data_IF_294840279381
#
_entry.id   IF_294840279381
#
_cell.length_a   1.000
_cell.length_b   1.000
_cell.length_c   1.000
_cell.angle_alpha   90.00
_cell.angle_beta   90.00
_cell.angle_gamma   90.00
#
_symmetry.space_group_name_H-M   'P 1'
#
loop_
_entity.id
_entity.type
_entity.pdbx_description
1 polymer ?
#
# COMPACT_ATOMS: atom_id res chain seq x y z
N UNK A 1 -6.28 69.30 -30.92
CA UNK A 1 -5.49 68.60 -32.05
C UNK A 1 -4.20 67.85 -31.15
N UNK A 2 -3.86 66.90 -31.03
CA UNK A 2 -2.62 65.92 -31.33
C UNK A 2 -3.17 64.27 -31.36
N UNK A 3 -2.46 63.81 -32.91
CA UNK A 3 -2.16 62.52 -32.91
C UNK A 3 -1.27 61.45 -32.49
N UNK A 4 -1.65 60.23 -32.45
CA UNK A 4 -1.27 59.07 -32.64
C UNK A 4 -0.04 58.48 -31.66
N UNK A 5 1.16 57.65 -31.75
CA UNK A 5 0.13 56.28 -31.89
C UNK A 5 0.46 55.10 -31.21
N UNK A 6 -0.25 54.15 -31.08
CA UNK A 6 -0.02 52.64 -31.21
C UNK A 6 0.60 51.86 -29.90
N UNK A 7 -0.08 50.64 -29.84
CA UNK A 7 0.36 49.54 -28.87
C UNK A 7 0.31 49.69 -27.45
N UNK A 8 -1.37 48.51 -27.30
CA UNK A 8 -0.69 47.13 -26.60
C UNK A 8 -2.51 47.05 -26.22
N UNK A 9 -2.48 46.44 -27.47
CA UNK A 9 -4.14 45.26 -27.25
C UNK A 9 -3.02 44.29 -26.32
N UNK A 10 -4.04 44.04 -24.89
CA UNK A 10 -3.19 43.13 -23.99
C UNK A 10 -4.94 42.48 -23.46
N UNK A 11 -5.58 41.12 -24.30
CA UNK A 11 -6.32 39.96 -24.09
C UNK A 11 -5.84 39.65 -22.40
N UNK A 12 -6.17 39.76 -21.39
CA UNK A 12 -6.43 38.91 -20.57
C UNK A 12 -7.20 37.29 -20.49
N UNK A 13 -5.75 36.75 -20.95
CA UNK A 13 -6.09 35.61 -20.86
C UNK A 13 -5.78 34.80 -19.54
N UNK A 14 -7.19 34.76 -19.05
CA UNK A 14 -7.48 33.69 -17.35
C UNK A 14 -6.75 32.43 -18.08
N UNK A 15 -5.77 32.56 -17.74
CA UNK A 15 -4.99 30.53 -17.55
C UNK A 15 -5.48 30.19 -16.20
N UNK A 16 -6.60 28.98 -16.36
CA UNK A 16 -6.48 28.18 -15.17
C UNK A 16 -6.02 27.12 -15.22
N UNK A 17 -5.14 27.30 -14.09
CA UNK A 17 -4.21 26.59 -13.63
C UNK A 17 -4.61 25.53 -13.23
N UNK A 18 -4.35 24.33 -13.77
CA UNK A 18 -4.70 23.04 -13.21
C UNK A 18 -4.02 22.67 -12.46
N UNK A 19 -3.89 22.97 -11.01
CA UNK A 19 -3.30 22.34 -10.23
C UNK A 19 -2.96 20.73 -10.27
N UNK A 20 -2.24 20.26 -9.93
CA UNK A 20 -1.89 18.96 -9.98
C UNK A 20 -2.74 18.00 -8.58
N UNK A 21 -2.83 16.92 -9.05
CA UNK A 21 -3.28 16.22 -8.04
C UNK A 21 -3.13 15.77 -7.17
N UNK A 22 -3.66 15.71 -5.70
CA UNK A 22 -2.67 16.01 -4.70
C UNK A 22 -1.82 14.62 -4.72
N UNK A 23 -1.06 14.27 -3.92
CA UNK A 23 -0.06 13.34 -3.96
C UNK A 23 -1.03 11.92 -2.87
N UNK A 24 -0.93 10.82 -3.56
CA UNK A 24 -1.79 9.92 -3.46
C UNK A 24 -1.38 9.78 -1.40
N UNK A 25 -2.41 9.89 -0.64
CA UNK A 25 -1.79 9.67 0.67
C UNK A 25 -0.87 8.84 1.17
N UNK A 26 0.23 8.88 1.91
CA UNK A 26 0.84 8.03 2.54
C UNK A 26 0.74 6.86 2.83
N UNK A 27 0.49 5.56 2.26
CA UNK A 27 -0.03 4.32 2.26
C UNK A 27 0.63 4.22 3.95
N UNK A 28 -0.16 3.29 4.72
CA UNK A 28 0.03 2.97 6.36
C UNK A 28 1.12 2.33 5.95
N UNK A 29 2.54 2.47 6.43
CA UNK A 29 3.87 1.59 6.06
C UNK A 29 3.43 0.52 6.80
N UNK A 30 2.88 -0.45 6.49
CA UNK A 30 2.56 -1.62 7.32
C UNK A 30 3.96 -1.94 8.10
N UNK A 31 4.50 -1.91 9.74
CA UNK A 31 5.55 -2.48 10.01
C UNK A 31 5.87 -3.76 9.56
N UNK A 32 7.02 -4.23 8.65
CA UNK A 32 7.13 -5.82 8.63
C UNK A 32 8.01 -6.34 9.39
N UNK A 33 8.60 -5.51 10.59
CA UNK A 33 9.26 -6.21 11.56
C UNK A 33 8.51 -6.45 12.45
N UNK A 34 7.30 -6.04 12.63
CA UNK A 34 6.24 -7.18 13.83
C UNK A 34 6.05 -8.43 12.74
N UNK A 35 5.85 -8.98 11.50
CA UNK A 35 5.79 -9.92 11.08
C UNK A 35 7.32 -10.82 10.75
N UNK A 36 8.63 -10.43 11.50
CA UNK A 36 9.39 -11.35 11.22
C UNK A 36 9.39 -12.35 12.34
N UNK A 37 8.36 -12.54 13.35
CA UNK A 37 8.00 -13.35 13.97
C UNK A 37 7.25 -14.74 13.28
N UNK A 38 6.22 -13.96 12.26
CA UNK A 38 5.89 -15.54 11.52
C UNK A 38 6.75 -15.67 10.16
N UNK A 39 7.80 -15.46 9.96
CA UNK A 39 8.90 -15.45 8.87
C UNK A 39 9.17 -17.53 8.84
N UNK A 40 9.15 -18.33 10.18
CA UNK A 40 9.42 -19.09 10.00
C UNK A 40 8.19 -20.33 9.58
N UNK A 41 7.13 -19.89 10.38
CA UNK A 41 5.73 -20.34 9.97
C UNK A 41 5.68 -20.56 8.33
N UNK A 42 6.30 -19.13 7.96
CA UNK A 42 6.01 -18.76 6.38
C UNK A 42 6.76 -19.96 5.60
N UNK A 43 7.97 -20.14 6.13
CA UNK A 43 8.95 -21.11 5.52
C UNK A 43 8.77 -22.65 5.13
N UNK A 44 8.33 -22.48 6.57
CA UNK A 44 7.94 -24.36 7.16
C UNK A 44 6.68 -24.21 7.73
N UNK A 45 5.12 -24.80 6.51
CA UNK A 45 3.96 -24.75 6.97
C UNK A 45 3.83 -25.59 8.23
N UNK A 46 4.85 -26.56 8.84
CA UNK A 46 4.77 -27.36 9.82
C UNK A 46 5.14 -26.67 11.31
N UNK A 47 5.55 -25.86 11.26
CA UNK A 47 6.00 -24.62 12.40
C UNK A 47 4.61 -23.99 12.69
N UNK A 48 4.53 -23.91 14.21
CA UNK A 48 3.51 -23.02 14.83
C UNK A 48 3.89 -21.63 14.53
N UNK A 49 2.60 -20.33 14.17
CA UNK A 49 3.19 -19.56 14.51
C UNK A 49 3.49 -18.86 16.26
N UNK A 50 4.23 -17.99 16.37
CA UNK A 50 4.40 -17.80 17.51
C UNK A 50 3.13 -16.85 18.13
N UNK A 51 2.90 -16.30 19.53
CA UNK A 51 1.79 -15.59 19.73
C UNK A 51 2.38 -14.06 19.54
N UNK A 52 3.42 -13.60 19.40
CA UNK A 52 3.69 -12.31 18.65
C UNK A 52 3.61 -12.03 17.43
N UNK A 53 4.01 -13.05 16.49
CA UNK A 53 3.18 -13.49 15.06
C UNK A 53 2.20 -13.41 14.79
N UNK A 54 1.02 -13.72 15.76
CA UNK A 54 -0.26 -13.70 15.65
C UNK A 54 -0.77 -12.36 16.35
N UNK A 55 -0.12 -11.55 17.50
CA UNK A 55 -0.80 -10.48 17.10
C UNK A 55 -0.57 -9.54 16.34
N UNK A 56 0.78 -9.41 15.89
CA UNK A 56 0.89 -8.60 14.80
C UNK A 56 0.41 -8.47 13.76
N UNK A 57 0.75 -10.14 12.93
CA UNK A 57 -0.97 -10.43 11.67
C UNK A 57 -2.25 -9.57 12.32
N UNK A 58 -2.86 -9.82 13.29
CA UNK A 58 -4.16 -9.69 13.70
C UNK A 58 -3.93 -7.61 13.90
N UNK A 59 -3.28 -7.16 14.66
CA UNK A 59 -2.90 -5.49 14.46
C UNK A 59 -2.62 -4.81 12.94
N UNK A 60 -2.27 -6.14 11.81
CA UNK A 60 -2.21 -5.07 10.77
C UNK A 60 -2.51 -5.43 9.71
N UNK A 61 -3.43 -7.01 9.52
CA UNK A 61 -4.18 -7.77 8.46
C UNK A 61 -4.58 -6.34 7.51
N UNK A 62 -5.89 -5.54 7.80
CA UNK A 62 -5.99 -4.47 6.86
C UNK A 62 -4.83 -4.14 5.68
N UNK A 63 -3.90 -3.63 6.50
CA UNK A 63 -2.41 -3.57 5.98
C UNK A 63 -1.94 -4.45 4.88
N UNK A 64 -1.77 -5.43 5.50
CA UNK A 64 -1.20 -6.52 4.87
C UNK A 64 -2.39 -7.22 3.62
N UNK A 65 -3.38 -6.94 3.72
CA UNK A 65 -3.90 -7.56 2.93
C UNK A 65 -4.28 -6.40 1.55
N UNK A 66 -4.00 -5.14 1.72
CA UNK A 66 -3.70 -4.09 0.79
C UNK A 66 -2.68 -4.32 0.28
N UNK A 67 -1.18 -4.79 0.63
CA UNK A 67 -0.03 -5.41 -0.16
C UNK A 67 -0.07 -6.05 -1.03
N UNK A 68 -0.70 -7.48 -0.67
CA UNK A 68 -1.02 -8.70 -1.13
C UNK A 68 -1.71 -8.18 -2.38
N UNK A 69 -2.76 -7.44 -2.61
CA UNK A 69 -3.40 -6.98 -3.59
C UNK A 69 -2.60 -6.02 -5.09
N UNK A 70 -1.68 -5.74 -4.44
CA UNK A 70 -0.38 -5.42 -5.56
C UNK A 70 -0.13 -6.56 -6.49
N UNK A 71 -0.63 -6.70 -7.52
CA UNK A 71 -0.12 -7.44 -8.75
C UNK A 71 1.38 -7.88 -8.91
N UNK A 72 2.54 -7.24 -8.12
CA UNK A 72 3.93 -7.17 -8.36
C UNK A 72 3.88 -8.44 -7.29
N UNK A 73 3.27 -8.08 -6.20
CA UNK A 73 3.61 -8.86 -4.47
C UNK A 73 2.98 -10.12 -5.36
N UNK A 74 1.85 -10.14 -5.43
CA UNK A 74 1.07 -11.30 -5.48
C UNK A 74 2.19 -12.75 -6.13
N UNK A 75 2.67 -12.40 -7.03
CA UNK A 75 3.72 -13.51 -7.92
C UNK A 75 4.83 -14.01 -7.13
N UNK A 76 5.24 -13.43 -5.68
CA UNK A 76 6.04 -13.56 -4.93
C UNK A 76 5.58 -14.85 -3.70
N UNK A 77 4.12 -13.99 -3.11
CA UNK A 77 3.65 -14.64 -2.54
C UNK A 77 3.15 -15.91 -2.69
N UNK A 78 2.62 -16.41 -4.40
CA UNK A 78 2.33 -17.67 -4.44
C UNK A 78 3.35 -18.86 -4.02
N UNK A 79 4.00 -18.63 -4.17
CA UNK A 79 5.12 -19.75 -3.34
C UNK A 79 4.80 -19.88 -2.00
N UNK A 80 4.32 -18.72 -1.42
CA UNK A 80 4.26 -19.11 0.27
C UNK A 80 3.06 -18.79 0.47
N UNK A 81 1.91 -19.21 -0.37
CA UNK A 81 0.21 -19.57 0.23
C UNK A 81 0.16 -20.49 1.14
N UNK A 82 1.02 -21.97 0.92
CA UNK A 82 0.70 -22.62 1.64
C UNK A 82 1.08 -22.46 3.47
N UNK A 83 2.31 -21.47 4.09
CA UNK A 83 2.72 -21.11 5.19
C UNK A 83 1.44 -19.72 4.99
N UNK A 84 1.39 -19.28 3.96
CA UNK A 84 0.58 -17.85 4.79
C UNK A 84 -1.06 -18.23 5.79
N UNK A 85 -1.35 -19.26 4.86
CA UNK A 85 -2.84 -19.87 5.43
C UNK A 85 -2.98 -20.74 6.55
N UNK A 86 -1.65 -21.38 6.46
CA UNK A 86 -1.37 -22.28 7.94
C UNK A 86 -1.49 -20.74 8.97
N UNK A 87 -0.46 -20.25 8.96
CA UNK A 87 -0.53 -18.52 9.89
C UNK A 87 -1.90 -18.43 10.26
N UNK A 88 -2.42 -17.68 8.88
CA UNK A 88 -3.72 -17.30 8.87
C UNK A 88 -4.73 -18.20 9.89
N UNK A 89 -5.26 -19.63 9.49
CA UNK A 89 -5.73 -20.31 10.26
C UNK A 89 -5.43 -20.32 11.20
N UNK A 90 -3.96 -20.80 12.23
CA UNK A 90 -3.90 -20.53 13.02
C UNK A 90 -3.57 -19.72 14.36
N UNK A 91 -3.71 -18.22 13.29
CA UNK A 91 -3.18 -16.99 14.30
C UNK A 91 -5.66 -16.80 13.82
N UNK A 92 -6.25 -17.13 13.69
CA UNK A 92 -7.86 -16.77 13.47
C UNK A 92 -8.04 -15.73 12.85
N UNK A 93 -7.22 -15.47 11.43
CA UNK A 93 -7.23 -14.01 11.05
C UNK A 93 -7.85 -14.68 9.37
N UNK A 94 -8.84 -13.55 9.17
CA UNK A 94 -9.20 -13.96 7.78
C UNK A 94 -8.63 -13.57 6.43
N UNK A 95 -8.13 -14.76 5.96
CA UNK A 95 -7.34 -14.66 4.43
C UNK A 95 -7.66 -13.40 4.09
N UNK A 96 -6.49 -12.74 3.19
CA UNK A 96 -7.04 -11.51 2.17
C UNK A 96 -7.30 -11.81 0.86
N UNK A 97 -7.20 -12.86 0.16
CA UNK A 97 -6.88 -13.72 -1.12
C UNK A 97 -8.72 -14.41 -0.99
#
# INVERSE_FOLDING_TARGET
MKASPVMWVVCFAVAVAAAPPPPPPPQPCCDLQQLAPCLPPLMDPRLIPTPECCRGLISQQGCFCKIISNPPVDQYITNYIPGIRGIFLCCRVIPCF
#
